data_IF_553210690247
#
_entry.id   IF_553210690247
#
_cell.length_a   1.000
_cell.length_b   1.000
_cell.length_c   1.000
_cell.angle_alpha   90.00
_cell.angle_beta   90.00
_cell.angle_gamma   90.00
#
_symmetry.space_group_name_H-M   'P 1'
#
loop_
_entity.id
_entity.type
_entity.pdbx_description
1 polymer ?
#
# COMPACT_ATOMS: atom_id res chain seq x y z
N UNK A 1 1.69 -2.87 -49.76
CA UNK A 1 1.06 -3.11 -48.62
C UNK A 1 1.81 -2.91 -47.44
N UNK A 2 1.13 -2.67 -46.36
CA UNK A 2 2.01 -2.50 -45.59
C UNK A 2 0.95 -2.78 -44.10
N UNK A 3 1.44 -3.70 -43.20
CA UNK A 3 0.65 -4.20 -42.23
C UNK A 3 1.49 -4.46 -40.93
N UNK A 4 0.92 -3.21 -40.02
CA UNK A 4 1.93 -2.55 -38.76
C UNK A 4 1.88 -3.63 -37.80
N UNK A 5 3.10 -4.36 -38.04
CA UNK A 5 3.72 -5.25 -36.70
C UNK A 5 4.32 -3.86 -35.59
N UNK A 6 3.77 -2.99 -34.91
CA UNK A 6 4.60 -2.12 -34.26
C UNK A 6 4.39 -1.63 -32.95
N UNK A 7 4.49 -2.08 -31.93
CA UNK A 7 3.63 -1.45 -30.39
C UNK A 7 2.77 -2.35 -29.80
N UNK A 8 3.68 -3.70 -29.32
CA UNK A 8 2.66 -3.75 -27.93
C UNK A 8 3.94 -4.58 -27.06
N UNK A 9 5.31 -4.40 -27.18
CA UNK A 9 6.75 -4.47 -26.53
C UNK A 9 7.35 -3.44 -25.54
N UNK A 10 6.41 -2.48 -25.68
CA UNK A 10 7.06 -0.79 -24.87
C UNK A 10 6.37 -0.45 -23.73
N UNK A 11 5.02 -1.08 -23.46
CA UNK A 11 4.54 -0.28 -21.64
C UNK A 11 4.85 -1.58 -20.64
N UNK A 12 5.03 -2.61 -21.06
CA UNK A 12 5.51 -3.44 -19.95
C UNK A 12 6.85 -3.18 -18.87
N UNK A 13 8.31 -2.90 -19.72
CA UNK A 13 9.30 -2.54 -19.47
C UNK A 13 9.54 -1.11 -18.92
N UNK A 14 8.21 -0.22 -19.43
CA UNK A 14 8.16 1.22 -18.46
C UNK A 14 7.80 0.88 -17.15
N UNK A 15 6.70 0.12 -17.25
CA UNK A 15 6.13 0.11 -15.80
C UNK A 15 7.15 -0.07 -14.60
N UNK A 16 7.77 -1.43 -14.90
CA UNK A 16 8.72 -1.74 -14.09
C UNK A 16 9.71 -1.16 -13.29
N UNK A 17 9.79 0.18 -13.89
CA UNK A 17 11.46 1.23 -13.24
C UNK A 17 11.20 1.88 -12.05
N UNK A 18 9.94 2.40 -12.78
CA UNK A 18 9.07 3.08 -11.41
C UNK A 18 8.74 2.59 -10.30
N UNK A 19 8.88 1.21 -9.87
CA UNK A 19 8.02 0.58 -8.92
C UNK A 19 8.96 0.78 -7.31
N UNK A 20 7.63 1.06 -6.76
CA UNK A 20 8.07 1.31 -5.04
C UNK A 20 9.11 0.20 -4.75
N UNK A 21 9.92 0.54 -3.69
CA UNK A 21 10.67 -0.40 -2.87
C UNK A 21 10.09 -1.65 -1.94
N UNK A 22 8.66 -1.08 -1.62
CA UNK A 22 7.83 -2.40 -1.43
C UNK A 22 7.70 -3.68 -2.37
N UNK A 23 8.16 -3.60 -3.76
CA UNK A 23 7.92 -4.81 -4.56
C UNK A 23 9.25 -5.20 -4.70
N UNK A 24 10.20 -4.96 -3.62
CA UNK A 24 11.40 -5.43 -3.81
C UNK A 24 11.62 -6.14 -2.48
N UNK A 25 10.70 -6.43 -1.96
CA UNK A 25 10.65 -6.93 -0.34
C UNK A 25 9.58 -7.83 -0.11
N UNK A 26 9.29 -8.81 0.87
CA UNK A 26 8.24 -9.59 1.56
C UNK A 26 7.27 -10.09 0.10
N UNK A 27 6.22 -9.63 -0.39
CA UNK A 27 5.42 -10.08 -1.24
C UNK A 27 5.24 -9.23 -2.60
N UNK A 28 6.24 -7.89 -2.26
CA UNK A 28 6.58 -7.69 -3.63
C UNK A 28 7.41 -8.51 -4.46
N UNK A 29 8.09 -8.90 -4.22
CA UNK A 29 9.13 -9.80 -5.21
C UNK A 29 8.03 -10.85 -6.09
N UNK A 30 7.00 -11.40 -5.13
CA UNK A 30 6.07 -12.15 -5.54
C UNK A 30 5.48 -11.52 -6.35
N UNK A 31 5.00 -10.91 -6.37
CA UNK A 31 4.20 -9.53 -7.32
C UNK A 31 5.06 -9.58 -8.65
N UNK A 32 6.27 -8.67 -8.31
CA UNK A 32 7.70 -8.40 -9.13
C UNK A 32 7.64 -9.67 -10.56
N UNK A 33 7.76 -10.81 -9.56
CA UNK A 33 8.16 -12.33 -10.42
C UNK A 33 7.15 -12.31 -10.89
N UNK A 34 5.57 -12.26 -10.80
CA UNK A 34 4.39 -12.96 -11.53
C UNK A 34 4.29 -11.62 -12.46
N UNK A 35 4.89 -10.28 -12.62
CA UNK A 35 4.81 -9.51 -13.51
C UNK A 35 6.00 -9.74 -14.07
N UNK A 36 7.13 -9.97 -14.18
CA UNK A 36 8.31 -10.09 -15.10
C UNK A 36 8.33 -11.54 -15.90
N UNK A 37 7.21 -12.97 -15.30
CA UNK A 37 6.92 -13.95 -15.97
C UNK A 37 5.93 -13.52 -17.13
N UNK A 38 5.03 -12.80 -16.28
CA UNK A 38 3.75 -12.49 -17.43
C UNK A 38 4.19 -11.41 -18.92
N UNK A 39 5.21 -10.67 -18.43
CA UNK A 39 5.90 -9.88 -19.67
C UNK A 39 6.32 -10.72 -20.18
N UNK A 40 7.31 -11.94 -20.12
CA UNK A 40 8.12 -12.73 -20.90
C UNK A 40 7.15 -13.90 -21.34
N UNK A 41 6.31 -14.60 -20.94
CA UNK A 41 5.01 -15.35 -21.32
C UNK A 41 3.79 -15.20 -20.70
N UNK A 42 3.11 -14.94 -22.05
CA UNK A 42 1.67 -15.19 -21.81
C UNK A 42 1.21 -16.19 -20.87
N UNK A 43 1.45 -17.58 -20.93
CA UNK A 43 1.37 -18.90 -20.27
C UNK A 43 1.47 -18.80 -18.96
N UNK A 44 2.04 -17.66 -18.41
CA UNK A 44 2.55 -17.46 -17.07
C UNK A 44 1.53 -17.57 -16.34
N UNK A 45 0.98 -18.68 -15.33
CA UNK A 45 0.16 -18.55 -14.11
C UNK A 45 0.03 -17.08 -13.28
N UNK A 46 -0.41 -16.68 -13.16
CA UNK A 46 -0.87 -15.13 -12.07
C UNK A 46 -1.72 -15.73 -10.99
N UNK A 47 -1.81 -16.92 -10.80
CA UNK A 47 -3.20 -17.36 -10.07
C UNK A 47 -4.28 -16.92 -9.81
N UNK A 48 -4.52 -16.50 -11.03
CA UNK A 48 -6.16 -15.59 -10.87
C UNK A 48 -5.92 -14.27 -11.09
N UNK A 49 -4.53 -14.05 -10.23
CA UNK A 49 -4.52 -12.25 -10.54
C UNK A 49 -4.76 -11.75 -11.43
N UNK A 50 -5.33 -10.76 -11.56
CA UNK A 50 -5.43 -9.54 -12.56
C UNK A 50 -4.25 -8.27 -12.55
N UNK A 51 -3.19 -8.22 -13.09
CA UNK A 51 -2.74 -7.19 -12.94
C UNK A 51 -3.13 -5.80 -12.81
N UNK A 52 -3.88 -5.26 -14.36
CA UNK A 52 -4.75 -3.91 -13.98
C UNK A 52 -5.99 -4.14 -12.81
N UNK A 53 -5.82 -5.11 -12.33
CA UNK A 53 -6.74 -4.96 -11.04
C UNK A 53 -6.10 -4.84 -9.65
N UNK A 54 -5.42 -5.31 -9.83
CA UNK A 54 -4.11 -5.32 -8.84
C UNK A 54 -3.30 -3.67 -8.51
N UNK A 55 -2.97 -3.27 -9.80
CA UNK A 55 -2.10 -2.10 -9.98
C UNK A 55 -3.80 -0.78 -9.73
N UNK A 56 -4.87 -0.87 -9.66
CA UNK A 56 -5.29 0.33 -9.63
C UNK A 56 -6.44 -0.07 -8.16
N UNK A 57 -6.02 -1.23 -7.10
CA UNK A 57 -6.52 -1.58 -5.65
C UNK A 57 -5.66 -1.13 -5.25
N UNK A 58 -3.81 -1.04 -5.33
CA UNK A 58 -2.96 -0.24 -4.61
C UNK A 58 -3.30 1.34 -4.61
N UNK A 59 -3.34 1.62 -6.11
CA UNK A 59 -2.89 2.63 -6.59
C UNK A 59 -4.30 3.75 -5.29
N UNK A 60 -5.35 3.22 -5.42
CA UNK A 60 -6.65 3.75 -4.98
C UNK A 60 -6.75 3.57 -3.44
N UNK A 61 -5.53 2.75 -2.87
CA UNK A 61 -5.16 2.73 -1.74
C UNK A 61 -4.54 3.72 -1.36
N UNK A 62 -3.44 3.87 -1.86
CA UNK A 62 -2.20 4.73 -1.56
C UNK A 62 -2.99 5.85 -1.95
N UNK A 63 -4.18 6.66 -2.69
CA UNK A 63 -4.61 7.87 -2.51
C UNK A 63 -5.60 7.84 -1.36
N UNK A 64 -6.29 6.98 -0.87
CA UNK A 64 -6.79 6.94 0.04
C UNK A 64 -6.28 7.28 1.58
N UNK A 65 -4.78 6.54 1.82
CA UNK A 65 -3.56 6.76 3.20
C UNK A 65 -3.66 8.22 2.60
N UNK A 66 -2.92 9.33 1.77
CA UNK A 66 -2.73 10.52 1.77
C UNK A 66 -4.10 11.32 1.79
N UNK A 67 -5.07 10.92 1.59
CA UNK A 67 -6.41 11.84 1.92
C UNK A 67 -6.58 11.64 2.79
N UNK A 68 -6.55 10.44 3.99
CA UNK A 68 -6.94 10.63 5.38
C UNK A 68 -5.66 11.35 6.19
N UNK A 69 -4.47 11.32 5.83
CA UNK A 69 -3.41 12.23 6.29
C UNK A 69 -3.78 13.56 6.30
N UNK A 70 -4.18 13.63 4.96
CA UNK A 70 -4.50 15.28 5.03
C UNK A 70 -5.97 15.88 5.32
N UNK A 71 -6.84 14.72 5.91
CA UNK A 71 -7.93 14.28 6.39
C UNK A 71 -7.59 15.11 7.75
N UNK A 72 -7.33 14.35 8.69
CA UNK A 72 -6.69 14.14 9.84
C UNK A 72 -5.25 15.40 10.29
N UNK A 73 -5.30 16.28 9.20
CA UNK A 73 -3.42 17.14 9.70
C UNK A 73 -2.91 16.02 9.66
N UNK A 74 -2.51 14.82 9.76
CA UNK A 74 -1.22 14.42 9.82
C UNK A 74 0.05 14.38 9.20
N UNK A 75 1.44 14.05 9.41
CA UNK A 75 2.53 14.36 9.32
C UNK A 75 2.70 13.34 7.77
N UNK A 76 3.15 13.51 6.74
CA UNK A 76 3.42 12.89 6.05
C UNK A 76 4.63 11.87 6.04
N UNK A 77 4.91 10.71 6.04
CA UNK A 77 6.13 10.08 6.42
C UNK A 77 7.20 9.93 5.04
N UNK A 78 8.00 10.40 5.31
CA UNK A 78 9.60 10.80 4.42
C UNK A 78 8.91 12.12 3.42
N UNK A 79 8.06 12.94 3.90
CA UNK A 79 7.73 13.93 2.58
C UNK A 79 6.96 13.24 1.36
N UNK A 80 6.68 11.67 1.43
CA UNK A 80 5.99 10.80 -0.01
C UNK A 80 5.14 10.41 0.21
N UNK A 81 4.19 10.44 -0.77
CA UNK A 81 3.05 9.70 -1.34
C UNK A 81 3.00 8.25 -0.67
N UNK A 82 2.09 7.77 -0.15
CA UNK A 82 1.99 5.96 0.09
C UNK A 82 2.11 5.46 -0.94
N UNK A 83 1.61 5.91 -1.54
CA UNK A 83 2.24 4.62 -3.35
C UNK A 83 3.91 4.11 -3.41
N UNK A 84 4.77 5.44 -3.15
CA UNK A 84 6.10 5.21 -3.52
C UNK A 84 6.55 5.40 -2.38
N UNK A 85 5.93 5.48 -0.69
CA UNK A 85 6.45 5.21 0.27
C UNK A 85 7.73 4.09 0.64
N UNK A 86 8.64 4.00 0.90
CA UNK A 86 9.59 3.50 1.44
C UNK A 86 9.47 3.10 2.84
N UNK A 87 9.11 1.97 3.65
CA UNK A 87 9.08 1.71 5.04
C UNK A 87 11.05 1.38 5.61
N UNK A 88 11.44 1.35 4.44
CA UNK A 88 12.94 0.62 4.67
C UNK A 88 13.69 2.18 5.25
N UNK A 89 13.26 3.09 4.10
CA UNK A 89 14.11 4.83 3.79
C UNK A 89 13.85 5.29 4.86
N UNK A 90 12.55 5.32 5.41
CA UNK A 90 11.50 5.99 6.30
C UNK A 90 12.57 5.58 7.66
N UNK A 91 12.50 4.47 7.92
CA UNK A 91 13.47 3.47 9.12
C UNK A 91 14.97 4.08 9.44
N UNK A 92 15.65 3.86 8.36
CA UNK A 92 16.99 4.75 7.97
C UNK A 92 16.98 6.16 8.77
N UNK A 93 16.50 6.56 8.05
CA UNK A 93 16.05 7.97 7.88
C UNK A 93 15.59 8.84 9.61
N UNK A 94 14.72 8.44 10.43
CA UNK A 94 14.12 8.19 11.78
C UNK A 94 15.64 8.01 12.74
N UNK A 95 16.10 6.77 12.27
CA UNK A 95 17.57 6.34 12.88
C UNK A 95 18.59 6.85 13.13
N UNK A 96 18.69 7.48 11.77
CA UNK A 96 19.90 9.20 12.11
C UNK A 96 19.83 10.11 12.36
N UNK A 97 18.28 10.71 12.44
CA UNK A 97 18.47 11.55 12.59
C UNK A 97 17.34 11.83 14.22
N UNK A 98 16.67 10.94 14.55
CA UNK A 98 16.35 10.82 16.26
C UNK A 98 17.35 9.96 17.16
N UNK A 99 17.43 8.94 16.21
CA UNK A 99 18.63 7.78 16.91
C UNK A 99 17.55 6.53 17.76
N UNK A 100 16.21 6.91 17.57
CA UNK A 100 15.60 6.28 17.57
C UNK A 100 14.70 4.71 17.35
N UNK A 101 14.69 4.26 17.97
CA UNK A 101 14.18 2.11 17.51
C UNK A 101 12.78 2.96 16.99
N UNK A 102 12.41 2.22 15.41
CA UNK A 102 11.40 2.53 15.01
C UNK A 102 10.25 1.70 15.64
N UNK A 103 10.47 0.16 15.95
CA UNK A 103 10.00 -0.76 16.74
C UNK A 103 9.80 -0.86 18.14
N UNK A 104 9.19 0.27 18.23
CA UNK A 104 8.91 0.63 19.78
C UNK A 104 7.97 0.36 20.11
N UNK A 105 7.34 0.74 21.69
CA UNK A 105 5.94 0.27 22.29
C UNK A 105 5.11 1.12 21.53
N UNK A 106 5.11 2.54 21.29
CA UNK A 106 4.13 3.49 19.97
C UNK A 106 3.64 2.53 19.08
N UNK A 107 4.93 2.12 17.84
CA UNK A 107 5.03 1.66 16.65
C UNK A 107 3.73 0.01 17.18
N UNK A 108 4.39 -0.57 17.77
CA UNK A 108 3.29 -1.80 18.53
C UNK A 108 1.42 -1.52 19.09
N UNK A 109 1.81 -0.51 19.96
CA UNK A 109 0.12 0.09 20.09
C UNK A 109 -0.47 0.26 19.05
N UNK A 110 0.06 1.16 18.19
CA UNK A 110 -1.00 1.66 16.99
C UNK A 110 -1.19 0.38 16.21
N UNK A 111 0.16 -0.20 15.93
CA UNK A 111 0.11 -1.74 14.61
C UNK A 111 -1.62 -2.37 15.10
N UNK A 112 -1.04 -2.54 17.05
CA UNK A 112 -2.17 -3.69 17.33
C UNK A 112 -3.68 -3.01 17.01
N UNK A 113 -3.60 -1.59 16.97
CA UNK A 113 -5.03 -1.21 16.91
C UNK A 113 -5.62 -1.08 15.92
N UNK A 114 -4.60 -0.83 14.57
CA UNK A 114 -4.96 -0.92 13.23
C UNK A 114 -5.75 -2.27 13.11
N UNK A 115 -4.88 -3.40 13.29
CA UNK A 115 -4.96 -5.23 13.04
C UNK A 115 -6.15 -5.74 13.89
N UNK A 116 -6.18 -4.85 14.92
CA UNK A 116 -7.63 -5.23 16.34
C UNK A 116 -8.73 -4.55 14.98
N UNK A 117 -8.60 -3.44 14.69
CA UNK A 117 -9.69 -2.78 13.77
C UNK A 117 -10.10 -2.76 12.43
N UNK A 118 -9.33 -4.37 11.89
CA UNK A 118 -9.33 -4.51 10.50
C UNK A 118 -9.02 -3.58 9.81
N UNK A 119 -8.60 -2.85 9.92
CA UNK A 119 -7.81 -1.07 8.68
C UNK A 119 -7.65 -1.79 7.26
N UNK A 120 -6.68 -2.59 7.26
CA UNK A 120 -6.56 -3.39 5.97
C UNK A 120 -7.39 -3.87 5.00
N UNK A 121 -8.09 -3.15 3.80
CA UNK A 121 -9.24 -3.77 3.04
C UNK A 121 -8.61 -4.97 2.44
N UNK A 122 -9.71 -5.96 2.23
CA UNK A 122 -8.98 -7.49 2.14
C UNK A 122 -9.19 -7.30 0.68
N UNK A 123 -8.26 -7.38 -0.58
CA UNK A 123 -8.48 -8.08 -1.92
C UNK A 123 -9.49 -8.68 -1.99
N UNK A 124 -9.71 -9.04 -3.91
CA UNK A 124 -10.02 -10.05 -4.39
C UNK A 124 -9.09 -11.27 -4.88
N UNK A 125 -8.96 -12.26 -5.34
CA UNK A 125 -8.02 -13.08 -5.91
C UNK A 125 -7.50 -12.46 -7.22
N UNK A 126 -8.35 -11.51 -7.78
CA UNK A 126 -7.93 -10.57 -8.76
C UNK A 126 -6.80 -9.50 -8.65
N UNK A 127 -7.44 -9.09 -7.18
CA UNK A 127 -6.53 -8.06 -7.12
C UNK A 127 -4.66 -8.15 -5.73
N UNK A 128 -4.98 -9.76 -5.81
CA UNK A 128 -3.56 -10.31 -5.51
C UNK A 128 -3.66 -9.79 -4.08
N UNK A 129 -2.94 -10.00 -3.63
CA UNK A 129 -2.09 -10.10 -1.96
C UNK A 129 -2.64 -8.83 -1.51
N UNK A 130 -2.34 -8.82 -0.16
CA UNK A 130 -2.84 -7.48 0.72
C UNK A 130 -1.67 -6.53 0.43
N UNK A 131 -2.10 -5.03 0.50
CA UNK A 131 -0.94 -3.93 0.52
C UNK A 131 -0.83 -3.68 1.72
N UNK A 132 0.06 -4.27 2.39
CA UNK A 132 0.63 -4.13 3.68
C UNK A 132 0.96 -2.35 3.96
N UNK A 133 1.35 -2.00 2.98
CA UNK A 133 2.27 -0.67 3.16
C UNK A 133 0.88 0.50 3.41
N UNK A 134 -0.36 0.69 3.05
CA UNK A 134 -1.08 1.21 3.34
C UNK A 134 -1.18 1.24 4.65
N UNK A 135 -1.17 0.32 5.50
CA UNK A 135 -1.39 0.20 6.73
C UNK A 135 -0.23 1.14 7.33
N UNK A 136 1.23 0.21 6.76
CA UNK A 136 2.57 0.63 7.65
C UNK A 136 2.39 2.09 8.10
N UNK A 137 2.13 3.11 6.59
CA UNK A 137 2.37 4.33 6.21
C UNK A 137 1.21 4.89 6.99
N UNK A 138 -0.17 4.92 7.15
CA UNK A 138 -0.72 5.22 8.32
C UNK A 138 -0.31 5.39 9.80
N UNK A 139 0.88 3.67 9.87
CA UNK A 139 1.17 3.77 11.32
C UNK A 139 2.24 4.75 11.17
N UNK A 140 2.92 5.21 10.53
CA UNK A 140 4.52 5.68 10.61
C UNK A 140 3.59 7.32 10.22
N UNK A 141 2.78 7.87 10.18
CA UNK A 141 2.16 9.16 10.20
C UNK A 141 1.65 9.47 11.42
N UNK A 142 0.60 8.67 12.18
CA UNK A 142 0.41 8.90 13.44
C UNK A 142 1.57 8.76 14.32
N UNK A 143 2.66 8.37 14.09
CA UNK A 143 3.72 7.83 14.88
C UNK A 143 4.39 9.67 15.14
N UNK A 144 4.87 9.99 13.93
CA UNK A 144 5.14 11.24 13.27
C UNK A 144 4.65 12.33 13.89
N UNK A 145 3.40 12.52 14.24
CA UNK A 145 2.37 13.16 14.42
C UNK A 145 2.41 13.57 16.08
N UNK A 146 3.31 12.46 16.57
CA UNK A 146 3.48 13.04 17.98
C UNK A 146 1.77 13.12 19.08
N UNK A 147 0.91 12.56 18.42
CA UNK A 147 -0.60 12.90 19.22
C UNK A 147 -0.49 11.60 20.44
N UNK A 148 -0.18 12.27 21.65
CA UNK A 148 -0.13 11.57 22.87
C UNK A 148 -1.03 9.93 22.83
N UNK A 149 -1.06 8.94 23.63
CA UNK A 149 -1.37 7.58 23.47
C UNK A 149 -3.08 7.56 23.49
N UNK A 150 -3.63 8.11 24.27
CA UNK A 150 -4.92 8.67 24.45
C UNK A 150 -5.29 9.21 22.90
N UNK A 151 -4.88 10.25 22.49
CA UNK A 151 -5.29 10.56 21.27
C UNK A 151 -4.88 9.71 20.17
N UNK A 152 -4.27 8.66 20.06
CA UNK A 152 -4.13 7.88 19.20
C UNK A 152 -5.53 6.77 18.82
N UNK A 153 -5.92 6.45 20.08
CA UNK A 153 -6.54 5.29 20.07
C UNK A 153 -8.13 5.82 19.19
N UNK A 154 -8.48 7.22 19.70
CA UNK A 154 -9.78 8.10 19.00
C UNK A 154 -9.21 8.18 17.24
N UNK A 155 -8.43 8.59 17.37
CA UNK A 155 -7.26 8.93 15.77
C UNK A 155 -7.83 7.39 14.75
N UNK A 156 -7.46 6.48 15.69
CA UNK A 156 -7.15 5.18 14.91
C UNK A 156 -8.88 4.61 14.18
N UNK A 157 -9.61 5.01 15.44
CA UNK A 157 -10.83 4.43 15.26
C UNK A 157 -11.58 5.50 14.15
N UNK A 158 -11.54 6.81 14.35
CA UNK A 158 -11.90 7.46 13.14
C UNK A 158 -11.06 7.08 11.64
N UNK A 159 -9.52 6.81 11.54
CA UNK A 159 -9.23 6.53 10.53
C UNK A 159 -9.83 5.19 10.00
N UNK A 160 -10.56 4.23 10.89
CA UNK A 160 -10.87 3.03 10.45
C UNK A 160 -12.38 2.88 9.47
N UNK A 161 -12.97 4.08 10.78
CA UNK A 161 -13.83 4.48 10.06
C UNK A 161 -14.02 4.81 8.93
N UNK A 162 -13.30 5.76 8.70
CA UNK A 162 -13.23 6.74 7.17
C UNK A 162 -13.11 5.74 6.27
N UNK A 163 -12.00 4.73 6.57
CA UNK A 163 -11.61 3.55 5.70
C UNK A 163 -12.68 2.71 5.46
N UNK A 164 -13.71 2.64 6.28
CA UNK A 164 -14.95 1.42 6.26
C UNK A 164 -15.81 2.01 4.81
N UNK A 165 -16.04 3.86 5.70
CA UNK A 165 -16.65 4.17 4.58
C UNK A 165 -16.33 4.78 3.39
N UNK A 166 -15.06 4.58 2.86
CA UNK A 166 -14.02 4.47 1.46
C UNK A 166 -14.13 3.50 1.15
N UNK A 167 -14.09 2.33 1.42
CA UNK A 167 -15.17 0.70 0.87
C UNK A 167 -15.97 0.69 0.74
N UNK A 168 -17.22 1.32 1.33
CA UNK A 168 -18.40 1.22 0.92
C UNK A 168 -18.71 2.06 -0.26
N UNK A 169 -18.54 3.29 -0.73
CA UNK A 169 -18.56 3.82 -1.54
C UNK A 169 -18.06 3.58 -2.91
N UNK A 170 -16.49 2.73 -2.67
CA UNK A 170 -16.01 2.39 -4.18
C UNK A 170 -16.10 0.79 -4.12
N UNK A 171 -16.41 -0.06 -5.14
CA UNK A 171 -16.65 -1.09 -5.68
C UNK A 171 -15.37 -1.63 -5.95
N UNK A 172 -14.26 -0.95 -6.44
CA UNK A 172 -13.00 -1.83 -6.30
C UNK A 172 -11.98 -1.78 -5.02
N UNK A 173 -12.63 -1.23 -3.92
CA UNK A 173 -12.44 -1.32 -2.47
C UNK A 173 -13.15 -2.38 -1.77
N UNK A 174 -13.93 -2.70 -2.37
CA UNK A 174 -15.24 -3.81 -1.71
C UNK A 174 -14.84 -5.32 -1.45
N UNK A 175 -14.40 -5.28 -3.56
CA UNK A 175 -14.29 -6.67 -3.65
C UNK A 175 -13.44 -7.84 -2.87
N UNK A 176 -14.02 -8.15 -1.80
CA UNK A 176 -13.30 -9.08 -0.61
C UNK A 176 -14.71 -9.77 0.18
N UNK A 177 -15.50 -10.17 -0.61
CA UNK A 177 -16.69 -10.91 -0.17
C UNK A 177 -16.37 -12.59 -0.49
N UNK A 178 -16.17 -13.28 -0.10
CA UNK A 178 -15.97 -14.56 0.58
C UNK A 178 -17.15 -15.52 -0.57
N UNK A 179 -16.77 -15.59 -1.10
CA UNK A 179 -17.85 -17.36 -1.76
C UNK A 179 -17.35 -18.39 -0.89
#
# INVERSE_FOLDING_TARGET
MPGVSRSRRGHGQTILKDLPDDWYSGTGIYILNSLINTTEDSRASTDGMDIAAMISFRWKLGQLADRILKTFGLSVPSNTTCIIWSKLEWQKERQMRLGESVFDRSWDCIWRQCIDGKLLPQPSVEQGPEFIQFQQYLVAAIRESALGHKDNEELVKKIIRLTEDAKALDPELRRGTVG
#
